data_IF_203200534122
#
_entry.id   IF_203200534122
#
_cell.length_a   1.000
_cell.length_b   1.000
_cell.length_c   1.000
_cell.angle_alpha   90.00
_cell.angle_beta   90.00
_cell.angle_gamma   90.00
#
_symmetry.space_group_name_H-M   'P 1'
#
loop_
_entity.id
_entity.type
_entity.pdbx_description
1 polymer ?
#
# COMPACT_ATOMS: atom_id res chain seq x y z
N UNK A 1 39.95 -11.69 21.44
CA UNK A 1 38.43 -11.78 21.68
C UNK A 1 37.64 -10.81 20.26
N UNK A 2 37.97 -9.79 20.13
CA UNK A 2 37.38 -9.11 18.73
C UNK A 2 37.85 -9.54 17.53
N UNK A 3 38.81 -9.99 17.07
CA UNK A 3 38.75 -10.34 15.90
C UNK A 3 37.78 -11.69 15.68
N UNK A 4 37.53 -12.51 16.50
CA UNK A 4 36.61 -13.81 16.44
C UNK A 4 35.37 -13.18 16.07
N UNK A 5 34.80 -12.27 16.70
CA UNK A 5 33.48 -11.68 16.64
C UNK A 5 33.86 -10.85 14.79
N UNK A 6 34.88 -10.68 14.15
CA UNK A 6 34.44 -10.09 12.80
C UNK A 6 34.60 -11.29 11.90
N UNK A 7 34.96 -12.47 11.94
CA UNK A 7 35.18 -13.55 11.56
C UNK A 7 33.36 -14.24 11.36
N UNK A 8 33.11 -14.18 12.73
CA UNK A 8 31.72 -14.51 12.91
C UNK A 8 30.76 -13.41 11.95
N UNK A 9 30.96 -12.32 12.07
CA UNK A 9 29.76 -11.58 11.64
C UNK A 9 29.80 -11.85 10.04
N UNK A 10 31.41 -12.13 9.29
CA UNK A 10 31.36 -12.27 7.95
C UNK A 10 31.01 -13.95 7.38
N UNK A 11 30.98 -14.94 8.22
CA UNK A 11 30.85 -15.80 7.68
C UNK A 11 29.45 -15.97 8.08
N UNK A 12 28.70 -15.14 8.86
CA UNK A 12 26.97 -14.97 8.79
C UNK A 12 26.34 -14.39 7.43
N UNK A 13 27.00 -13.12 7.23
CA UNK A 13 26.74 -12.68 5.93
C UNK A 13 27.11 -13.50 4.48
N UNK A 14 27.80 -14.26 4.44
CA UNK A 14 28.77 -15.19 3.90
C UNK A 14 27.60 -16.09 3.40
N UNK A 15 27.14 -16.76 4.29
CA UNK A 15 26.25 -17.97 5.02
C UNK A 15 24.91 -17.33 4.15
N UNK A 16 24.16 -16.01 4.71
CA UNK A 16 23.26 -15.52 3.84
C UNK A 16 23.42 -15.37 2.47
N UNK A 17 24.13 -14.99 1.96
CA UNK A 17 24.86 -14.75 0.43
C UNK A 17 25.06 -16.28 -0.52
N UNK A 18 25.12 -17.25 0.31
CA UNK A 18 25.33 -18.64 0.00
C UNK A 18 23.97 -19.41 0.29
N UNK A 19 22.81 -19.35 0.66
CA UNK A 19 21.54 -19.60 0.73
C UNK A 19 21.00 -18.96 -0.45
N UNK A 20 21.21 -19.65 -1.76
CA UNK A 20 20.57 -19.43 -3.04
C UNK A 20 19.36 -19.39 -2.46
N UNK A 21 18.19 -18.74 -3.30
CA UNK A 21 16.99 -18.42 -3.35
C UNK A 21 16.66 -20.28 -3.44
N UNK A 22 16.54 -21.04 -3.15
CA UNK A 22 16.11 -22.50 -3.79
C UNK A 22 14.61 -22.35 -4.14
N UNK A 23 14.39 -21.39 -4.38
CA UNK A 23 12.66 -20.53 -4.96
C UNK A 23 12.72 -20.99 -6.59
N UNK A 24 14.02 -21.35 -7.16
CA UNK A 24 14.01 -21.89 -8.39
C UNK A 24 13.62 -23.15 -9.00
N UNK A 25 12.99 -24.00 -7.65
CA UNK A 25 11.82 -25.56 -8.09
C UNK A 25 10.86 -24.68 -9.26
N UNK A 26 11.20 -24.83 -10.67
CA UNK A 26 10.32 -24.43 -11.68
C UNK A 26 8.95 -25.46 -11.09
N UNK A 27 7.95 -24.91 -10.58
CA UNK A 27 7.09 -25.53 -10.02
C UNK A 27 6.08 -25.76 -10.87
N UNK A 28 5.62 -27.12 -12.03
CA UNK A 28 4.76 -27.59 -12.80
C UNK A 28 3.30 -27.17 -12.15
N UNK A 29 3.22 -25.84 -11.56
CA UNK A 29 1.86 -25.49 -11.50
C UNK A 29 1.41 -24.52 -12.00
N UNK A 30 0.46 -25.15 -12.79
CA UNK A 30 -0.58 -24.57 -13.75
C UNK A 30 -0.43 -22.79 -13.87
N UNK A 31 -0.90 -22.33 -15.01
CA UNK A 31 -1.02 -20.86 -14.84
C UNK A 31 -1.98 -20.44 -14.11
N UNK A 32 -3.28 -21.22 -14.13
CA UNK A 32 -4.31 -20.99 -13.15
C UNK A 32 -4.06 -21.11 -11.42
N UNK A 33 -3.34 -21.72 -11.41
CA UNK A 33 -3.00 -22.02 -9.83
C UNK A 33 -2.18 -20.99 -9.62
N UNK A 34 -1.14 -20.69 -10.20
CA UNK A 34 -0.13 -19.37 -9.83
C UNK A 34 -0.80 -18.70 -9.81
N UNK A 35 -2.12 -17.83 -10.79
CA UNK A 35 -2.77 -16.72 -10.78
C UNK A 35 -3.78 -16.68 -9.50
N UNK A 36 -4.36 -17.65 -9.21
CA UNK A 36 -5.14 -17.62 -7.68
C UNK A 36 -4.44 -17.73 -6.62
N UNK A 37 -3.02 -18.56 -6.39
CA UNK A 37 -2.36 -18.21 -5.28
C UNK A 37 -1.72 -16.52 -5.08
N UNK A 38 -1.29 -15.49 -6.25
CA UNK A 38 -1.04 -14.76 -6.37
C UNK A 38 -2.10 -13.88 -5.64
N UNK A 39 -3.49 -13.76 -6.71
CA UNK A 39 -4.03 -13.05 -6.19
C UNK A 39 -4.94 -12.92 -4.79
N UNK A 40 -4.80 -14.39 -4.07
CA UNK A 40 -4.70 -14.37 -2.82
C UNK A 40 -3.78 -14.00 -1.65
N UNK A 41 -2.51 -14.12 -2.61
CA UNK A 41 -1.76 -13.17 -1.60
C UNK A 41 -1.76 -11.78 -1.37
N UNK A 42 -1.42 -11.29 -2.71
CA UNK A 42 -1.90 -9.60 -3.17
C UNK A 42 -3.18 -9.29 -1.91
N UNK A 43 -4.49 -10.27 -1.78
CA UNK A 43 -5.81 -9.65 -0.91
C UNK A 43 -5.06 -10.08 0.36
N UNK A 44 -4.69 -11.01 0.87
CA UNK A 44 -4.24 -11.26 2.40
C UNK A 44 -3.25 -9.81 2.66
N UNK A 45 -2.67 -9.40 1.78
CA UNK A 45 -1.44 -8.13 1.94
C UNK A 45 -2.20 -7.09 2.51
N UNK A 46 -2.93 -7.17 1.09
CA UNK A 46 -4.18 -5.95 1.28
C UNK A 46 -4.82 -5.73 2.40
N UNK A 47 -5.62 -6.64 3.35
CA UNK A 47 -6.28 -6.38 4.19
C UNK A 47 -4.63 -6.48 5.27
N UNK A 48 -4.32 -6.98 5.59
CA UNK A 48 -2.87 -6.26 6.52
C UNK A 48 -2.56 -5.35 6.77
N UNK A 49 -2.31 -4.49 5.02
CA UNK A 49 -1.81 -3.17 5.52
C UNK A 49 -3.10 -2.16 5.67
N UNK A 50 -4.57 -2.52 5.08
CA UNK A 50 -5.66 -1.97 5.62
C UNK A 50 -5.89 -1.82 7.28
N UNK A 51 -5.53 -2.64 7.87
CA UNK A 51 -5.34 -2.85 9.40
C UNK A 51 -4.42 -1.52 9.81
N UNK A 52 -3.69 -0.54 8.74
CA UNK A 52 -2.91 0.46 9.20
C UNK A 52 -3.74 1.90 9.33
N UNK A 53 -4.90 1.58 8.97
CA UNK A 53 -6.04 2.59 8.94
C UNK A 53 -6.45 2.97 10.23
N UNK A 54 -7.14 1.52 11.07
CA UNK A 54 -7.07 1.90 11.99
C UNK A 54 -6.39 2.15 13.28
N UNK A 55 -5.55 1.22 12.92
CA UNK A 55 -4.05 1.81 13.75
C UNK A 55 -3.83 3.34 14.01
N UNK A 56 -3.94 4.06 12.52
CA UNK A 56 -3.19 5.24 12.74
C UNK A 56 -4.69 6.26 13.16
N UNK A 57 -6.04 6.13 13.22
CA UNK A 57 -6.86 6.08 13.54
C UNK A 57 -6.63 6.31 15.22
N UNK A 58 -6.58 5.34 15.76
CA UNK A 58 -6.41 4.76 17.01
C UNK A 58 -5.24 5.91 17.88
N UNK A 59 -4.60 5.46 17.09
CA UNK A 59 -3.02 6.76 17.32
C UNK A 59 -3.22 7.74 17.21
N UNK A 60 -4.32 8.60 15.93
CA UNK A 60 -4.47 10.20 16.42
C UNK A 60 -5.17 10.42 17.48
N UNK A 61 -6.25 9.51 17.56
CA UNK A 61 -7.25 9.74 19.07
C UNK A 61 -6.33 9.66 20.02
N UNK A 62 -5.76 9.30 20.19
CA UNK A 62 -4.95 8.92 22.03
C UNK A 62 -3.93 10.18 21.90
N UNK A 63 -3.57 10.83 20.53
CA UNK A 63 -2.73 12.05 20.64
C UNK A 63 -3.44 13.52 20.82
N UNK A 64 -4.84 13.43 20.63
CA UNK A 64 -5.60 14.65 20.23
C UNK A 64 -6.13 15.12 21.85
N UNK A 65 -6.58 15.97 21.90
CA UNK A 65 -8.24 16.68 23.15
C UNK A 65 -8.89 15.78 22.86
N UNK A 66 -9.85 15.58 23.98
CA UNK A 66 -10.66 14.15 24.44
C UNK A 66 -11.99 14.87 23.41
N UNK A 67 -11.75 16.31 22.84
CA UNK A 67 -13.16 17.33 22.41
C UNK A 67 -12.73 17.01 20.93
N UNK A 68 -11.83 16.65 20.76
CA UNK A 68 -11.35 16.31 18.99
C UNK A 68 -11.55 14.95 18.29
N UNK A 69 -11.32 14.26 19.16
CA UNK A 69 -11.58 12.27 18.96
C UNK A 69 -12.60 12.21 18.13
N UNK A 70 -13.70 13.02 17.97
CA UNK A 70 -14.98 12.60 17.60
C UNK A 70 -14.47 12.79 15.59
N UNK A 71 -14.08 14.14 16.38
CA UNK A 71 -13.70 14.45 14.63
C UNK A 71 -12.46 13.91 13.91
N UNK A 72 -11.66 13.67 14.59
CA UNK A 72 -10.58 12.74 14.02
C UNK A 72 -11.00 11.29 13.87
N UNK A 73 -11.76 10.58 14.77
CA UNK A 73 -12.52 9.82 13.88
C UNK A 73 -13.53 9.82 12.48
N UNK A 74 -14.03 10.60 12.04
CA UNK A 74 -14.87 11.47 10.95
C UNK A 74 -13.61 11.26 9.96
N UNK A 75 -13.05 12.46 10.15
CA UNK A 75 -11.89 12.26 9.14
C UNK A 75 -11.06 11.37 8.91
N UNK A 76 -10.62 10.04 9.55
CA UNK A 76 -9.93 9.19 9.14
C UNK A 76 -10.95 8.44 8.50
N UNK A 77 -12.47 8.32 9.07
CA UNK A 77 -13.36 7.48 7.62
C UNK A 77 -13.18 8.11 6.22
N UNK A 78 -13.72 9.42 6.53
CA UNK A 78 -13.60 10.65 5.52
C UNK A 78 -12.30 10.39 4.25
N UNK A 79 -11.26 10.20 4.72
CA UNK A 79 -10.08 10.37 4.08
C UNK A 79 -9.64 8.98 3.66
N UNK A 80 -10.32 7.46 3.61
CA UNK A 80 -10.12 6.60 3.55
C UNK A 80 -11.07 6.86 2.29
N UNK A 81 -12.46 7.12 2.62
CA UNK A 81 -13.46 6.56 1.40
C UNK A 81 -12.77 7.78 0.23
N UNK A 82 -11.93 9.11 -0.11
CA UNK A 82 -11.72 9.40 -0.85
C UNK A 82 -10.45 9.48 -1.06
N UNK A 83 -9.95 8.97 -0.78
CA UNK A 83 -8.26 8.09 -1.26
C UNK A 83 -8.86 6.90 -2.35
N UNK A 84 -9.79 6.21 -1.47
CA UNK A 84 -10.56 5.18 -2.44
C UNK A 84 -10.86 5.25 -3.70
N UNK A 85 -11.67 6.53 -3.87
CA UNK A 85 -12.08 7.14 -4.80
C UNK A 85 -11.57 7.81 -6.12
N UNK A 86 -10.05 8.93 -5.64
CA UNK A 86 -9.52 9.41 -5.92
C UNK A 86 -8.33 8.42 -6.70
N UNK A 87 -7.99 7.39 -6.48
CA UNK A 87 -7.10 6.42 -6.52
C UNK A 87 -7.31 5.57 -7.82
N UNK A 88 -8.92 5.41 -7.91
CA UNK A 88 -10.13 4.93 -8.77
C UNK A 88 -9.85 6.06 -9.88
N UNK A 89 -10.37 7.01 -9.94
CA UNK A 89 -10.15 8.03 -10.53
C UNK A 89 -9.29 8.27 -11.51
N UNK A 90 -8.06 8.62 -10.98
CA UNK A 90 -6.92 8.44 -12.04
C UNK A 90 -5.64 7.83 -11.59
N UNK A 91 -5.14 7.90 -9.89
CA UNK A 91 -3.98 7.79 -8.83
C UNK A 91 -3.46 6.44 -9.57
N UNK A 92 -4.45 5.36 -9.70
CA UNK A 92 -3.36 4.11 -10.27
C UNK A 92 -3.06 4.35 -11.47
N UNK A 93 -3.91 4.68 -12.35
CA UNK A 93 -3.98 4.55 -13.78
C UNK A 93 -2.23 5.75 -14.15
N UNK A 94 -2.15 7.17 -13.75
CA UNK A 94 -1.24 7.51 -13.41
C UNK A 94 -0.19 7.08 -12.73
N UNK A 95 -0.21 6.54 -12.00
CA UNK A 95 1.45 5.91 -11.14
C UNK A 95 1.88 4.65 -12.14
N UNK A 96 0.68 3.90 -12.61
CA UNK A 96 1.44 2.27 -12.98
C UNK A 96 1.05 1.93 -14.61
N UNK A 97 -0.25 3.03 -15.17
CA UNK A 97 -0.56 3.11 -16.61
C UNK A 97 0.42 4.27 -17.44
N UNK A 98 1.91 3.96 -17.37
CA UNK A 98 2.99 4.42 -18.17
C UNK A 98 2.89 4.10 -19.44
N UNK A 99 2.60 4.59 -20.61
CA UNK A 99 3.09 3.82 -21.80
C UNK A 99 4.41 3.64 -22.32
N UNK A 100 4.72 3.30 -22.85
CA UNK A 100 6.60 2.74 -23.35
C UNK A 100 7.29 4.05 -24.08
N UNK A 101 7.95 4.13 -22.72
CA UNK A 101 9.20 5.59 -23.17
C UNK A 101 8.26 6.80 -22.65
N UNK A 102 6.94 6.83 -21.53
CA UNK A 102 6.64 8.01 -20.98
C UNK A 102 6.98 7.94 -19.87
N UNK A 103 6.98 9.24 -19.03
CA UNK A 103 7.09 9.05 -17.72
C UNK A 103 6.26 9.44 -16.75
N UNK A 104 4.96 9.69 -17.52
CA UNK A 104 3.62 10.14 -16.48
C UNK A 104 2.71 8.79 -17.15
N UNK A 105 1.56 8.10 -16.42
CA UNK A 105 0.66 8.01 -16.95
C UNK A 105 -0.46 8.58 -17.44
N UNK A 106 -1.67 8.02 -17.65
CA UNK A 106 -3.17 8.36 -18.28
C UNK A 106 -3.69 8.53 -17.18
N UNK A 107 -4.48 9.83 -17.22
CA UNK A 107 -5.68 10.65 -16.01
C UNK A 107 -6.68 9.63 -16.76
N UNK A 108 -6.89 8.38 -16.48
CA UNK A 108 -8.33 7.56 -16.77
C UNK A 108 -8.82 7.32 -15.42
N UNK A 109 -10.00 6.75 -15.76
CA UNK A 109 -10.04 5.83 -14.32
C UNK A 109 -10.00 4.74 -14.52
N UNK A 110 -9.54 3.77 -13.16
CA UNK A 110 -8.95 2.32 -13.22
C UNK A 110 -10.20 1.41 -13.94
N UNK A 111 -9.96 0.25 -14.46
CA UNK A 111 -10.62 -0.19 -15.37
C UNK A 111 -10.02 -1.98 -15.24
N UNK A 112 -10.79 -3.46 -14.62
CA UNK A 112 -10.26 -4.10 -14.28
C UNK A 112 -9.99 -4.99 -15.74
N UNK A 113 -8.80 -4.67 -16.43
CA UNK A 113 -7.96 -5.82 -17.16
C UNK A 113 -7.44 -7.39 -17.18
N UNK A 114 -7.45 -8.07 -15.84
CA UNK A 114 -7.55 -9.15 -15.47
C UNK A 114 -7.25 -10.31 -16.76
N UNK A 115 -6.39 -11.10 -16.88
CA UNK A 115 -5.91 -12.04 -17.59
C UNK A 115 -5.19 -12.56 -16.71
N UNK A 116 -5.05 -14.05 -17.34
CA UNK A 116 -4.63 -15.55 -16.35
C UNK A 116 -3.09 -15.02 -16.75
N UNK A 117 -2.65 -14.80 -18.05
CA UNK A 117 -1.26 -14.50 -18.43
C UNK A 117 -0.76 -13.54 -17.51
N UNK A 118 -1.13 -12.71 -16.60
CA UNK A 118 -0.66 -11.06 -16.35
C UNK A 118 -0.36 -12.18 -14.24
N UNK A 119 -0.56 -13.20 -14.29
CA UNK A 119 -0.30 -14.08 -13.34
C UNK A 119 -1.41 -13.60 -11.83
N UNK A 120 -2.21 -12.43 -11.74
CA UNK A 120 -2.63 -12.20 -10.93
C UNK A 120 -4.18 -11.18 -11.12
N UNK A 121 -5.19 -11.20 -10.24
CA UNK A 121 -6.13 -10.08 -10.58
C UNK A 121 -5.46 -9.00 -10.81
N UNK A 122 -5.82 -7.16 -11.55
CA UNK A 122 -5.83 -6.71 -11.84
C UNK A 122 -6.42 -5.65 -10.16
N UNK A 123 -7.57 -6.43 -9.76
CA UNK A 123 -8.37 -6.00 -9.20
C UNK A 123 -7.97 -5.94 -7.62
N UNK A 124 -6.88 -7.46 -7.35
CA UNK A 124 -6.16 -7.47 -6.27
C UNK A 124 -5.04 -6.66 -6.16
N UNK A 125 -4.18 -6.31 -6.97
CA UNK A 125 -3.38 -5.37 -6.90
C UNK A 125 -3.54 -3.96 -6.71
N UNK A 126 -5.03 -3.36 -7.43
CA UNK A 126 -5.55 -1.98 -7.34
C UNK A 126 -5.73 -1.88 -6.23
N UNK A 127 -6.74 -2.97 -5.13
CA UNK A 127 -7.02 -2.90 -3.80
C UNK A 127 -5.75 -3.11 -2.98
N UNK A 128 -4.55 -3.75 -2.71
CA UNK A 128 -3.51 -3.80 -2.27
C UNK A 128 -2.72 -2.74 -2.09
N UNK A 129 -2.52 -1.74 -3.26
CA UNK A 129 -2.01 -0.68 -4.00
C UNK A 129 -3.25 0.87 -3.30
N UNK A 130 -3.99 0.73 -3.63
CA UNK A 130 -5.51 1.47 -3.00
C UNK A 130 -5.31 1.55 -1.38
N UNK A 131 -4.89 0.24 -0.62
CA UNK A 131 -4.65 0.63 0.64
C UNK A 131 -3.49 1.55 1.18
N UNK A 132 -2.64 1.08 0.48
CA UNK A 132 -1.25 1.67 0.93
C UNK A 132 -1.36 3.58 0.49
N UNK A 133 -2.27 3.54 -0.87
CA UNK A 133 -2.37 5.34 -1.28
C UNK A 133 -3.08 6.04 -0.14
N UNK A 134 -4.14 5.17 0.53
CA UNK A 134 -4.82 5.81 1.98
C UNK A 134 -4.34 5.99 3.13
N UNK A 135 -3.39 4.96 3.71
CA UNK A 135 -2.54 4.77 4.59
C UNK A 135 -1.16 6.43 4.38
N UNK A 136 -0.67 6.63 3.18
CA UNK A 136 -0.14 7.72 3.10
C UNK A 136 -0.76 8.73 3.04
N UNK A 137 -2.29 8.93 3.41
CA UNK A 137 -2.90 10.32 3.45
C UNK A 137 -3.33 10.02 4.76
N UNK A 138 -3.23 9.11 5.87
CA UNK A 138 -3.47 8.89 6.93
C UNK A 138 -2.04 9.35 7.98
N UNK A 139 -1.49 8.91 7.42
CA UNK A 139 0.06 9.64 8.19
C UNK A 139 0.25 10.82 7.89
N UNK A 140 0.13 12.14 6.76
CA UNK A 140 -0.14 13.06 6.74
C UNK A 140 -1.55 13.60 7.43
N UNK A 141 -2.35 12.96 7.74
CA UNK A 141 -3.78 13.58 8.40
C UNK A 141 -3.04 13.44 10.20
N UNK A 142 -1.92 12.91 10.32
CA UNK A 142 -1.47 12.82 12.17
C UNK A 142 -1.08 14.02 11.93
N UNK A 143 0.22 14.19 11.25
CA UNK A 143 0.83 15.57 11.43
C UNK A 143 -0.49 16.79 11.16
N UNK A 144 -1.27 16.61 10.64
CA UNK A 144 -2.47 18.18 10.87
C UNK A 144 -3.18 18.18 11.68
N UNK A 145 -3.32 17.07 13.11
CA UNK A 145 -4.25 16.74 13.66
C UNK A 145 -4.37 18.27 14.32
N UNK A 146 -5.68 18.60 15.03
CA UNK A 146 -6.07 19.54 15.07
C UNK A 146 -5.40 20.84 14.56
N UNK A 147 -4.65 20.60 13.68
CA UNK A 147 -4.44 22.09 12.72
C UNK A 147 -5.17 22.64 11.31
N UNK A 148 -5.88 21.86 10.90
CA UNK A 148 -6.43 22.05 10.19
C UNK A 148 -8.15 21.90 10.12
N UNK A 149 -8.91 22.93 9.47
CA UNK A 149 -10.26 22.43 9.51
C UNK A 149 -10.73 21.06 8.46
N UNK A 150 -11.76 20.39 8.59
CA UNK A 150 -11.94 19.20 8.04
C UNK A 150 -11.77 19.38 6.43
N UNK A 151 -13.11 20.01 6.17
CA UNK A 151 -12.76 20.15 4.52
C UNK A 151 -11.59 20.74 3.46
N UNK A 152 -10.83 21.62 3.94
CA UNK A 152 -9.49 21.93 3.37
C UNK A 152 -8.72 20.75 3.53
N UNK A 153 -8.65 19.62 4.60
CA UNK A 153 -8.30 18.77 4.95
C UNK A 153 -8.74 17.56 3.75
N UNK A 154 -9.72 17.37 3.38
CA UNK A 154 -10.60 16.40 2.77
C UNK A 154 -10.22 16.77 1.13
N UNK A 155 -10.06 18.06 0.65
CA UNK A 155 -9.71 18.61 -0.73
C UNK A 155 -7.96 18.56 -0.82
N UNK A 156 -6.98 18.34 0.21
CA UNK A 156 -5.74 17.87 0.43
C UNK A 156 -5.64 16.72 0.15
N UNK A 157 -6.37 15.87 0.84
CA UNK A 157 -5.91 14.36 0.89
C UNK A 157 -6.75 14.34 -0.61
N UNK A 158 -7.74 14.52 -0.96
CA UNK A 158 -8.16 13.97 -3.19
C UNK A 158 -7.15 14.44 -4.04
N UNK A 159 -6.36 15.59 -3.57
CA UNK A 159 -4.84 16.14 -4.33
C UNK A 159 -3.94 15.44 -4.21
N UNK A 160 -3.78 14.49 -2.68
CA UNK A 160 -2.54 13.53 -2.69
C UNK A 160 -2.69 12.47 -2.76
N UNK A 161 -3.96 11.79 -3.10
CA UNK A 161 -4.61 10.15 -3.68
C UNK A 161 -4.76 10.73 -5.06
N UNK A 162 -4.83 11.34 -5.90
CA UNK A 162 -5.39 11.54 -7.28
C UNK A 162 -3.77 11.99 -8.10
#
# INVERSE_FOLDING_TARGET
MKKISHYLSFALIALIFLVEPSFSAESKVGAETQYVFNTLLFLICGFLVMFMAPGFAMLESGMVSSKSVASIATKNIGLFSIAGIMFWLGGYNLAYGIPEGGYIGSFLPWSDGSKVDTGYSDGSDWFFQMVFCATTVSIVSGALAERIKIWPFFVFAALLAG
#
